data_IF_214285048785
#
_entry.id   IF_214285048785
#
_cell.length_a   1.000
_cell.length_b   1.000
_cell.length_c   1.000
_cell.angle_alpha   90.00
_cell.angle_beta   90.00
_cell.angle_gamma   90.00
#
_symmetry.space_group_name_H-M   'P 1'
#
loop_
_entity.id
_entity.type
_entity.pdbx_description
1 polymer ?
#
# COMPACT_ATOMS: atom_id res chain seq x y z
N UNK A 1 -5.74 9.41 15.43
CA UNK A 1 -6.86 9.05 15.29
C UNK A 1 -7.35 8.15 16.21
N UNK A 2 -9.11 8.23 16.54
CA UNK A 2 -9.37 7.49 17.31
C UNK A 2 -9.34 5.95 17.11
N UNK A 3 -9.23 4.89 17.99
CA UNK A 3 -8.97 3.68 17.70
C UNK A 3 -10.55 3.38 17.13
N UNK A 4 -10.33 2.14 16.37
CA UNK A 4 -11.35 1.54 15.62
C UNK A 4 -12.21 2.24 14.66
N UNK A 5 -11.10 3.18 14.14
CA UNK A 5 -11.64 3.91 12.70
C UNK A 5 -11.04 3.24 11.64
N UNK A 6 -10.46 3.62 11.05
CA UNK A 6 -9.17 2.91 10.34
C UNK A 6 -8.02 1.90 10.80
N UNK A 7 -7.64 0.85 9.90
CA UNK A 7 -6.12 0.29 10.03
C UNK A 7 -5.83 0.02 8.61
N UNK A 8 -4.57 0.12 8.67
CA UNK A 8 -3.66 0.36 7.29
C UNK A 8 -2.43 -0.49 8.16
N UNK A 9 -2.55 -2.06 6.78
CA UNK A 9 -1.20 -3.62 7.18
C UNK A 9 -1.60 -3.94 8.59
N UNK A 10 -2.65 -3.90 9.60
CA UNK A 10 -3.17 -4.41 10.62
C UNK A 10 -4.15 -4.89 10.33
N UNK A 11 -4.59 -6.00 11.28
CA UNK A 11 -5.61 -7.17 10.70
C UNK A 11 -6.11 -8.06 12.16
N UNK A 12 -6.07 -7.19 13.20
CA UNK A 12 -6.68 -7.39 14.43
C UNK A 12 -7.90 -7.03 14.81
N UNK A 13 -8.77 -7.42 14.26
CA UNK A 13 -10.00 -6.46 14.41
C UNK A 13 -10.34 -5.13 14.85
N UNK A 14 -11.45 -5.04 15.08
CA UNK A 14 -11.89 -3.61 15.63
C UNK A 14 -12.00 -2.26 14.98
N UNK A 15 -11.40 -1.95 13.81
CA UNK A 15 -11.79 -1.13 12.79
C UNK A 15 -12.63 -0.94 11.83
N UNK A 16 -13.15 -0.42 11.54
CA UNK A 16 -14.41 -0.16 10.75
C UNK A 16 -14.22 -0.12 9.13
N UNK A 17 -13.00 0.44 8.45
CA UNK A 17 -12.28 -0.21 7.33
C UNK A 17 -10.78 -0.22 7.69
N UNK A 18 -10.44 -1.12 6.22
CA UNK A 18 -9.19 -1.56 6.08
C UNK A 18 -8.12 -1.10 5.00
N UNK A 19 -6.66 -1.27 5.35
CA UNK A 19 -6.53 -0.84 3.81
C UNK A 19 -5.18 -1.90 4.25
N UNK A 20 -4.84 -2.29 2.95
CA UNK A 20 -3.73 -3.72 2.51
C UNK A 20 -2.90 -3.10 1.23
N UNK A 21 -1.96 -1.87 1.73
CA UNK A 21 -0.62 -1.36 0.22
C UNK A 21 0.27 -2.30 -0.33
N UNK A 22 0.39 -3.53 0.25
CA UNK A 22 0.79 -4.71 -0.62
C UNK A 22 1.12 -6.08 -0.29
N UNK A 23 1.26 -7.03 -1.04
CA UNK A 23 0.74 -8.57 -0.42
C UNK A 23 2.32 -8.48 -0.12
N UNK A 24 3.08 -8.22 0.97
CA UNK A 24 4.29 -8.67 1.78
C UNK A 24 3.82 -9.77 3.37
N UNK A 25 4.46 -10.24 3.68
CA UNK A 25 3.91 -11.07 4.88
C UNK A 25 3.78 -10.54 5.86
N UNK A 26 4.94 -9.60 6.25
CA UNK A 26 4.55 -8.73 7.28
C UNK A 26 3.73 -7.64 7.16
N UNK A 27 3.56 -7.07 6.38
CA UNK A 27 2.24 -6.49 5.73
C UNK A 27 0.83 -7.29 6.03
N UNK A 28 1.02 -8.45 6.02
CA UNK A 28 -0.59 -9.01 6.07
C UNK A 28 -0.69 -9.94 7.04
N UNK A 29 -0.08 -9.78 8.49
CA UNK A 29 -0.28 -10.49 9.34
C UNK A 29 -1.75 -10.21 10.21
N UNK A 30 -2.54 -11.67 10.25
CA UNK A 30 -3.67 -11.50 10.99
C UNK A 30 -4.99 -11.83 9.71
N UNK A 31 -4.56 -11.38 8.38
CA UNK A 31 -5.52 -11.91 7.46
C UNK A 31 -5.49 -12.94 7.52
N UNK A 32 -4.81 -14.04 7.17
CA UNK A 32 -5.12 -15.85 7.30
C UNK A 32 -5.52 -16.10 8.40
N UNK A 33 -5.79 -15.47 9.63
CA UNK A 33 -6.42 -16.33 10.87
C UNK A 33 -7.60 -17.36 11.07
N UNK A 34 -7.82 -18.64 11.41
CA UNK A 34 -8.04 -19.53 10.88
C UNK A 34 -9.91 -19.36 10.26
N UNK A 35 -10.65 -18.34 10.43
CA UNK A 35 -11.60 -18.22 10.45
C UNK A 35 -12.32 -17.52 9.08
N UNK A 36 -10.79 -16.77 8.27
CA UNK A 36 -10.67 -16.43 7.01
C UNK A 36 -11.18 -14.92 7.69
N UNK A 37 -10.53 -13.71 6.51
CA UNK A 37 -11.30 -12.45 7.01
C UNK A 37 -12.47 -11.89 6.95
N UNK A 38 -13.16 -11.54 7.97
CA UNK A 38 -14.64 -11.13 8.17
C UNK A 38 -14.40 -9.60 8.65
N UNK A 39 -13.65 -8.70 9.35
CA UNK A 39 -13.73 -7.94 10.11
C UNK A 39 -14.21 -6.60 9.68
N UNK A 40 -14.34 -6.74 8.44
CA UNK A 40 -14.72 -5.23 7.54
C UNK A 40 -14.66 -5.32 6.22
N UNK A 41 -14.67 -4.24 5.14
CA UNK A 41 -14.37 -3.77 3.99
C UNK A 41 -12.34 -3.63 3.97
N UNK A 42 -12.27 -4.51 3.09
CA UNK A 42 -11.00 -4.53 3.04
C UNK A 42 -10.29 -3.66 1.28
N UNK A 43 -9.44 -2.33 1.99
CA UNK A 43 -9.87 -1.78 0.48
C UNK A 43 -7.55 -2.09 0.23
N UNK A 44 -7.28 -2.58 -1.40
CA UNK A 44 -6.52 -2.88 -2.18
C UNK A 44 -6.34 -2.64 -3.28
N UNK A 45 -5.24 -2.83 -4.06
CA UNK A 45 -5.14 -2.75 -5.46
C UNK A 45 -5.42 -3.57 -6.42
N UNK A 46 -5.89 -3.64 -7.32
CA UNK A 46 -7.13 -4.48 -8.20
C UNK A 46 -5.89 -5.57 -8.68
N UNK A 47 -4.29 -5.71 -8.21
CA UNK A 47 -4.17 -6.52 -8.57
C UNK A 47 -3.40 -7.09 -6.96
N UNK A 48 -3.63 -7.16 -5.58
CA UNK A 48 -3.65 -7.47 -4.50
C UNK A 48 -4.98 -7.96 -4.19
N UNK A 49 -6.48 -7.63 -5.15
CA UNK A 49 -7.77 -8.45 -4.57
C UNK A 49 -7.75 -9.38 -5.64
N UNK A 50 -6.68 -9.65 -6.59
CA UNK A 50 -7.08 -10.71 -7.38
C UNK A 50 -6.08 -11.88 -7.18
N UNK A 51 -4.89 -11.64 -6.25
CA UNK A 51 -3.77 -12.31 -5.58
C UNK A 51 -4.27 -12.86 -3.82
N UNK A 52 -5.20 -12.01 -3.49
CA UNK A 52 -5.56 -11.95 -1.91
C UNK A 52 -6.49 -13.48 -1.62
N UNK A 53 -7.28 -13.75 -2.27
CA UNK A 53 -8.26 -15.56 -1.89
C UNK A 53 -6.97 -16.62 -2.48
N UNK A 54 -6.14 -15.98 -3.28
CA UNK A 54 -5.22 -17.30 -3.60
C UNK A 54 -4.32 -17.30 -2.16
N UNK A 55 -4.08 -16.48 -2.19
CA UNK A 55 -2.52 -16.60 -0.58
C UNK A 55 -3.43 -16.78 0.57
N UNK A 56 -4.67 -16.16 0.77
CA UNK A 56 -5.64 -16.54 1.76
C UNK A 56 -7.45 -17.26 1.85
N UNK A 57 -7.00 -18.66 1.34
CA UNK A 57 -8.33 -19.35 0.95
C UNK A 57 -9.45 -19.10 1.72
N UNK A 58 -9.51 -17.91 2.62
CA UNK A 58 -10.52 -17.82 3.65
C UNK A 58 -11.13 -16.46 3.63
N UNK A 59 -10.94 -16.05 2.56
CA UNK A 59 -10.92 -14.26 2.91
C UNK A 59 -12.45 -14.15 2.05
N UNK A 60 -13.39 -13.58 2.59
CA UNK A 60 -14.72 -13.33 1.89
C UNK A 60 -14.33 -11.84 0.68
N UNK A 61 -14.82 -12.75 -0.25
CA UNK A 61 -14.36 -11.90 -1.75
C UNK A 61 -15.07 -10.45 -1.37
N UNK A 62 -16.28 -10.63 -1.03
CA UNK A 62 -17.73 -9.70 -0.45
C UNK A 62 -16.92 -8.32 0.21
N UNK A 63 -15.74 -8.57 0.87
CA UNK A 63 -15.35 -7.57 1.58
C UNK A 63 -14.24 -6.64 1.15
N UNK A 64 -13.82 -7.40 -0.61
CA UNK A 64 -12.76 -6.82 -1.01
C UNK A 64 -13.20 -5.87 -1.79
N UNK A 65 -12.61 -4.62 -1.42
CA UNK A 65 -12.78 -3.35 -2.25
C UNK A 65 -11.09 -2.33 -3.07
N UNK A 66 -11.55 -3.14 -4.43
CA UNK A 66 -10.55 -2.64 -4.97
C UNK A 66 -10.60 -0.87 -5.09
N UNK A 67 -8.84 -0.18 -5.11
CA UNK A 67 -8.59 1.17 -5.42
C UNK A 67 -7.97 0.68 -6.38
N UNK A 68 -8.14 1.22 -7.68
CA UNK A 68 -7.17 1.97 -8.44
C UNK A 68 -6.12 2.83 -8.37
N UNK A 69 -4.79 2.58 -8.86
CA UNK A 69 -3.78 3.72 -8.69
C UNK A 69 -4.17 5.05 -9.35
N UNK A 70 -4.82 6.19 -8.42
CA UNK A 70 -4.88 7.40 -8.91
C UNK A 70 -6.48 7.66 -8.79
N UNK A 71 -6.62 6.65 -8.10
CA UNK A 71 -8.47 6.38 -8.03
C UNK A 71 -8.73 6.88 -6.47
N UNK A 72 -9.96 7.57 -6.53
CA UNK A 72 -10.39 7.93 -4.93
C UNK A 72 -11.49 7.32 -4.53
N UNK A 73 -11.88 6.81 -3.21
CA UNK A 73 -12.73 6.27 -2.29
C UNK A 73 -13.65 7.17 -1.33
N UNK A 74 -14.89 7.61 -1.45
CA UNK A 74 -15.74 7.75 -0.04
C UNK A 74 -15.86 7.09 0.71
N UNK A 75 -15.69 7.22 2.13
CA UNK A 75 -15.66 6.04 3.15
C UNK A 75 -16.48 7.38 4.71
N UNK A 76 -17.61 6.30 4.70
CA UNK A 76 -18.00 7.41 6.30
C UNK A 76 -18.02 6.18 7.50
N UNK A 77 -17.66 6.39 8.17
CA UNK A 77 -17.01 5.94 9.24
C UNK A 77 -18.34 6.65 10.53
N UNK A 78 -18.26 5.65 11.82
CA UNK A 78 -19.17 6.26 13.07
C UNK A 78 -17.26 6.41 14.33
N UNK A 79 -17.57 7.70 14.76
CA UNK A 79 -16.59 8.13 16.37
C UNK A 79 -17.19 6.71 16.94
N UNK A 80 -15.97 6.24 17.74
CA UNK A 80 -16.77 5.25 18.79
C UNK A 80 -16.96 6.30 19.97
N UNK A 81 -16.40 6.73 20.51
CA UNK A 81 -16.97 7.61 21.62
C UNK A 81 -18.28 8.67 21.53
N UNK A 82 -18.28 9.36 19.97
CA UNK A 82 -19.25 10.38 20.15
C UNK A 82 -20.75 9.46 19.33
N UNK A 83 -20.54 8.32 18.25
CA UNK A 83 -21.40 8.00 17.45
C UNK A 83 -21.50 9.54 16.27
N UNK A 84 -20.55 9.92 16.05
CA UNK A 84 -20.81 11.35 14.86
C UNK A 84 -20.56 10.85 13.69
N UNK A 85 -21.14 10.66 12.98
CA UNK A 85 -20.39 10.24 11.58
C UNK A 85 -19.21 11.36 11.34
N UNK A 86 -18.33 10.58 10.43
CA UNK A 86 -17.14 10.96 10.27
C UNK A 86 -17.11 10.71 8.50
N UNK A 87 -16.40 11.45 7.52
CA UNK A 87 -16.28 11.35 6.41
C UNK A 87 -15.15 11.21 5.79
N UNK A 88 -14.30 10.82 5.20
CA UNK A 88 -13.06 10.31 4.81
C UNK A 88 -13.04 10.08 3.24
N UNK A 89 -12.12 10.88 2.29
CA UNK A 89 -11.96 10.91 0.95
C UNK A 89 -10.19 9.58 1.05
N UNK A 90 -10.11 9.08 0.40
CA UNK A 90 -8.67 8.20 0.48
C UNK A 90 -8.44 8.09 -1.03
N UNK A 91 -7.13 8.64 -1.58
CA UNK A 91 -7.18 8.52 -2.72
C UNK A 91 -5.97 7.44 -2.95
N UNK A 92 -5.49 6.33 -3.68
CA UNK A 92 -4.59 5.63 -4.13
C UNK A 92 -3.18 5.95 -4.52
N UNK A 93 -2.61 6.12 -4.28
CA UNK A 93 -0.95 6.82 -5.31
C UNK A 93 0.25 5.51 -5.24
N UNK A 94 0.42 5.27 -6.70
CA UNK A 94 1.38 4.31 -6.84
C UNK A 94 2.42 4.41 -5.83
N UNK A 95 3.08 2.92 -5.12
CA UNK A 95 3.78 3.01 -4.20
C UNK A 95 5.97 3.07 -4.94
N UNK A 96 5.31 1.59 -6.02
CA UNK A 96 6.21 1.44 -6.75
C UNK A 96 7.37 0.39 -6.22
N UNK A 97 6.79 0.21 -5.21
CA UNK A 97 8.07 -1.17 -4.07
C UNK A 97 7.27 -2.26 -5.24
N UNK A 98 6.28 -3.06 -4.96
CA UNK A 98 5.93 -4.46 -5.86
C UNK A 98 4.98 -4.52 -6.73
N UNK A 99 4.66 -5.08 -7.32
CA UNK A 99 3.22 -5.36 -8.13
C UNK A 99 1.83 -5.00 -7.26
N UNK A 100 1.10 -3.90 -7.52
CA UNK A 100 0.24 -3.77 -6.43
C UNK A 100 0.55 -2.94 -5.35
N UNK A 101 1.73 -2.49 -5.80
CA UNK A 101 1.68 -1.66 -4.27
C UNK A 101 1.18 0.16 -4.31
N UNK A 102 0.62 0.36 -3.36
CA UNK A 102 -0.14 1.69 -3.13
C UNK A 102 0.51 2.17 -1.89
N UNK A 103 0.49 3.40 -1.63
CA UNK A 103 0.61 4.44 -0.90
C UNK A 103 -1.23 4.66 -0.71
N UNK A 104 -1.96 5.60 0.60
CA UNK A 104 -3.45 5.86 0.92
C UNK A 104 -3.06 7.14 1.68
N UNK A 105 -3.07 8.25 0.96
CA UNK A 105 -3.34 10.06 1.04
C UNK A 105 -5.34 9.93 1.46
N UNK A 106 -5.25 9.94 3.14
CA UNK A 106 -6.89 10.51 3.83
C UNK A 106 -7.27 11.76 3.80
N UNK A 107 -7.67 12.16 3.42
CA UNK A 107 -8.50 13.76 3.85
C UNK A 107 -10.08 13.48 4.22
N UNK A 108 -10.09 14.34 4.93
CA UNK A 108 -11.03 14.65 5.68
C UNK A 108 -11.62 15.14 7.26
N UNK A 109 -12.53 15.19 7.90
CA UNK A 109 -13.10 14.83 9.20
C UNK A 109 -11.62 14.71 10.18
N UNK A 110 -10.67 13.66 9.91
CA UNK A 110 -9.87 13.32 10.49
C UNK A 110 -8.12 13.67 10.53
N UNK A 111 -8.35 15.05 9.21
CA UNK A 111 -7.23 15.45 8.53
C UNK A 111 -6.76 14.80 7.47
N UNK A 112 -5.14 15.60 6.98
CA UNK A 112 -4.56 14.65 5.89
C UNK A 112 -3.58 13.99 6.28
N UNK A 113 -3.85 12.95 5.81
CA UNK A 113 -2.62 11.64 6.30
C UNK A 113 -2.47 10.98 5.19
N UNK A 114 -0.81 10.45 5.15
CA UNK A 114 -0.54 9.50 4.25
C UNK A 114 0.58 8.47 4.86
N UNK A 115 -0.21 7.28 4.25
CA UNK A 115 0.55 6.32 4.54
C UNK A 115 1.51 5.76 3.09
N UNK A 116 2.95 5.67 3.47
CA UNK A 116 3.59 5.60 2.23
C UNK A 116 3.18 3.69 1.80
N UNK A 117 2.64 3.17 3.17
CA UNK A 117 3.48 1.19 2.84
C UNK A 117 4.98 1.52 2.94
N UNK A 118 5.15 0.54 2.06
CA UNK A 118 6.55 0.42 1.87
C UNK A 118 6.78 0.55 -0.20
N UNK A 119 7.78 1.76 0.14
CA UNK A 119 7.73 2.48 -1.46
C UNK A 119 9.43 2.72 -1.92
N UNK A 120 9.57 3.07 -3.12
CA UNK A 120 10.44 3.27 -4.05
C UNK A 120 10.19 3.98 -4.92
N UNK A 121 10.44 5.18 -4.84
CA UNK A 121 10.42 6.45 -5.68
C UNK A 121 11.54 6.79 -6.15
N UNK A 122 12.37 6.97 -7.43
CA UNK A 122 13.45 7.07 -7.81
C UNK A 122 14.02 8.16 -8.83
N UNK A 123 14.86 9.38 -8.45
CA UNK A 123 14.45 10.86 -9.33
C UNK A 123 14.88 10.28 -10.90
N UNK A 124 14.39 10.88 -11.56
CA UNK A 124 14.59 10.94 -12.91
C UNK A 124 13.34 9.54 -13.59
N UNK A 125 13.09 8.70 -12.54
CA UNK A 125 11.95 7.95 -13.35
C UNK A 125 10.26 8.71 -13.51
N UNK A 126 10.13 8.05 -14.35
CA UNK A 126 8.81 9.10 -14.96
C UNK A 126 7.42 8.49 -14.55
N UNK A 127 7.63 7.19 -14.09
CA UNK A 127 6.80 6.33 -13.42
C UNK A 127 6.67 6.97 -11.35
N UNK A 128 7.75 7.31 -11.33
CA UNK A 128 7.91 7.74 -9.41
C UNK A 128 7.02 9.78 -9.91
N UNK A 129 7.75 10.53 -10.67
CA UNK A 129 7.08 11.41 -11.48
C UNK A 129 5.37 11.98 -11.71
N UNK A 130 4.93 10.74 -12.30
CA UNK A 130 3.75 10.84 -12.13
C UNK A 130 2.76 10.23 -11.21
N UNK A 131 3.73 9.51 -9.94
CA UNK A 131 2.61 9.31 -9.12
C UNK A 131 3.01 10.54 -7.90
N UNK A 132 4.31 11.34 -7.56
CA UNK A 132 4.09 12.06 -7.47
C UNK A 132 2.67 13.41 -7.95
N UNK A 133 3.06 13.22 -9.22
CA UNK A 133 1.93 14.12 -9.30
C UNK A 133 0.72 14.31 -9.11
N UNK A 134 0.35 12.42 -9.13
CA UNK A 134 -1.37 12.37 -8.32
C UNK A 134 -1.16 12.63 -7.28
N UNK A 135 -0.39 12.50 -6.39
CA UNK A 135 0.04 12.71 -4.89
C UNK A 135 -0.07 14.55 -4.93
N UNK A 136 0.39 15.04 -5.42
CA UNK A 136 -0.11 16.62 -5.54
C UNK A 136 -0.82 17.02 -5.62
N UNK A 137 -1.69 16.25 -6.84
CA UNK A 137 -2.89 16.72 -7.57
C UNK A 137 -4.20 16.57 -6.41
N UNK A 138 -3.51 15.07 -6.28
CA UNK A 138 -4.90 14.51 -5.01
C UNK A 138 -4.54 15.29 -3.29
N UNK A 139 -3.72 15.95 -2.90
CA UNK A 139 -3.43 17.04 -1.87
C UNK A 139 -4.22 18.39 -2.68
N UNK A 140 -4.05 18.99 -3.50
CA UNK A 140 -4.86 19.76 -4.40
C UNK A 140 -4.29 21.18 -3.38
N UNK A 141 -3.11 21.61 -3.06
CA UNK A 141 -2.02 22.52 -2.57
C UNK A 141 -2.45 22.30 -0.42
N UNK A 142 -3.18 21.18 -0.17
CA UNK A 142 -3.77 20.97 1.48
C UNK A 142 -1.90 20.43 1.80
N UNK A 143 -1.94 20.63 3.15
CA UNK A 143 -0.20 19.86 3.63
C UNK A 143 -0.90 18.71 4.02
N UNK A 144 0.04 17.89 4.78
CA UNK A 144 -0.19 16.35 5.25
C UNK A 144 0.31 16.98 6.53
N UNK A 145 -0.74 15.88 7.78
CA UNK A 145 -0.44 16.41 9.14
C UNK A 145 0.01 15.26 9.58
N UNK A 146 0.28 14.36 9.11
CA UNK A 146 1.16 13.06 9.72
C UNK A 146 1.10 12.22 8.53
N UNK A 147 2.30 11.61 8.51
CA UNK A 147 3.23 10.97 7.60
C UNK A 147 4.02 9.65 8.06
N UNK A 148 3.02 8.85 7.71
CA UNK A 148 3.59 7.06 7.72
C UNK A 148 4.24 6.68 6.89
N UNK A 149 5.39 7.05 7.00
CA UNK A 149 6.48 6.66 6.20
C UNK A 149 7.61 5.28 6.16
N UNK A 150 7.53 4.83 5.41
CA UNK A 150 8.93 3.48 4.88
C UNK A 150 9.95 4.25 5.41
N UNK A 151 10.89 3.36 6.47
CA UNK A 151 11.64 4.53 7.13
C UNK A 151 13.58 3.02 6.74
N UNK A 152 12.51 2.07 5.82
CA UNK A 152 13.86 0.75 5.73
C UNK A 152 14.85 1.48 5.23
N UNK A 153 15.15 2.64 4.80
CA UNK A 153 16.37 2.96 4.34
C UNK A 153 16.73 4.45 4.73
N UNK A 154 16.22 5.09 5.84
CA UNK A 154 16.40 5.96 6.64
C UNK A 154 17.84 6.40 7.71
N UNK A 155 19.11 6.54 6.76
CA UNK A 155 20.42 5.96 7.14
C UNK A 155 20.61 6.63 6.26
N UNK A 156 21.87 8.70 6.88
CA UNK A 156 22.79 8.86 5.31
C UNK A 156 23.72 8.07 5.14
N UNK A 157 24.19 6.76 5.31
CA UNK A 157 25.42 6.02 4.69
C UNK A 157 24.68 5.06 3.63
N UNK A 158 23.31 4.97 3.85
CA UNK A 158 22.61 4.17 2.67
C UNK A 158 22.36 5.06 1.05
N UNK A 159 23.15 4.27 -0.13
CA UNK A 159 22.60 5.06 -1.23
C UNK A 159 22.78 4.10 -2.00
N UNK A 160 21.67 3.80 -2.61
CA UNK A 160 21.38 3.07 -3.76
C UNK A 160 21.47 3.07 -5.22
N UNK A 161 21.82 2.81 -6.39
CA UNK A 161 21.73 2.96 -7.48
C UNK A 161 19.75 2.83 -7.55
N UNK A 162 19.86 3.29 -8.92
CA UNK A 162 18.49 3.44 -9.28
C UNK A 162 18.16 1.75 -10.25
N UNK A 163 16.82 1.65 -9.81
CA UNK A 163 16.61 -0.39 -10.68
C UNK A 163 16.92 0.01 -12.00
N UNK A 164 16.98 0.75 -13.07
CA UNK A 164 17.90 0.80 -14.26
C UNK A 164 19.23 0.29 -14.22
N UNK A 165 19.60 0.84 -13.62
CA UNK A 165 21.23 0.61 -13.35
C UNK A 165 21.67 -1.04 -12.76
N UNK A 166 21.37 -0.94 -11.72
CA UNK A 166 21.66 -2.10 -11.44
C UNK A 166 20.72 -3.30 -12.08
N UNK A 167 19.70 -3.03 -13.01
CA UNK A 167 19.59 -4.20 -13.87
C UNK A 167 20.15 -3.90 -15.28
N UNK A 168 20.72 -3.05 -15.57
CA UNK A 168 22.45 -3.23 -16.59
C UNK A 168 23.15 -3.67 -16.32
N UNK A 169 23.55 -3.75 -15.20
CA UNK A 169 24.37 -4.90 -14.76
C UNK A 169 24.47 -6.09 -14.55
N UNK A 170 23.30 -6.84 -14.31
CA UNK A 170 22.94 -8.38 -14.62
C UNK A 170 23.04 -8.68 -16.11
N UNK A 171 22.52 -7.25 -17.35
CA UNK A 171 22.38 -7.77 -18.67
C UNK A 171 24.08 -7.33 -19.67
N UNK A 172 24.73 -6.58 -18.83
CA UNK A 172 26.10 -6.34 -19.17
C UNK A 172 27.10 -7.68 -18.94
N UNK A 173 27.09 -8.24 -17.95
CA UNK A 173 27.81 -9.47 -17.51
C UNK A 173 27.34 -10.59 -18.54
N UNK A 174 28.54 -11.03 -19.03
CA UNK A 174 28.02 -11.97 -19.96
C UNK A 174 27.28 -13.51 -19.92
N UNK A 175 26.24 -13.31 -19.10
CA UNK A 175 25.34 -14.24 -18.04
C UNK A 175 24.65 -15.23 -19.11
N UNK A 176 24.44 -14.61 -20.40
CA UNK A 176 23.92 -15.38 -21.98
C UNK A 176 24.55 -16.67 -22.15
N UNK A 177 25.67 -17.48 -21.58
CA UNK A 177 26.35 -18.35 -21.54
C UNK A 177 26.40 -19.51 -20.30
N UNK A 178 25.72 -19.12 -19.45
CA UNK A 178 25.60 -19.59 -17.96
C UNK A 178 23.99 -19.68 -17.33
N UNK A 179 23.95 -20.71 -16.80
CA UNK A 179 22.66 -21.54 -16.21
C UNK A 179 22.74 -20.11 -15.32
N UNK A 180 21.72 -19.23 -14.81
CA UNK A 180 21.35 -17.91 -13.78
C UNK A 180 20.47 -18.24 -13.25
N UNK A 181 20.65 -18.62 -12.10
CA UNK A 181 19.93 -18.63 -10.84
C UNK A 181 19.31 -17.79 -10.58
N UNK A 182 17.84 -17.03 -10.72
CA UNK A 182 17.51 -15.60 -9.79
C UNK A 182 16.11 -15.66 -8.25
N UNK A 183 17.07 -16.21 -7.33
CA UNK A 183 16.58 -15.83 -5.85
C UNK A 183 15.09 -14.82 -6.08
N UNK A 184 14.03 -15.16 -5.65
CA UNK A 184 12.83 -14.59 -5.74
C UNK A 184 12.54 -14.37 -4.02
N UNK A 185 12.07 -13.51 -3.65
CA UNK A 185 11.21 -13.23 -2.68
C UNK A 185 9.63 -13.69 -2.62
N UNK A 186 8.77 -14.19 -1.99
CA UNK A 186 7.61 -14.48 -2.31
C UNK A 186 6.39 -13.54 -1.88
N UNK A 187 5.82 -13.50 -3.15
CA UNK A 187 4.45 -14.00 -3.01
C UNK A 187 3.89 -14.81 -2.93
N UNK A 188 3.99 -15.96 -1.96
CA UNK A 188 3.96 -17.03 -2.29
C UNK A 188 1.94 -17.60 -2.66
N UNK A 189 2.11 -17.66 -4.11
CA UNK A 189 0.66 -17.96 -4.55
C UNK A 189 0.79 -19.25 -5.10
#
# INVERSE_FOLDING_TARGET
MEEGLVSVDKFSGGSQAYFLTHLHQDHTRGLGAAGGWRHGPLYCSPTTARLLPIRFPGIDASLIRPLAPGASASISLSSPSSGQSLSLRVTAIPALHCPGSLMYLFRGDLGCMLYTGDFRWELGCDKARRAKQALLDALGGDTIDVLYLDNTYCHPSLNFPPRPVVAEQFTADDALTRNIIFGTITSDI
#
